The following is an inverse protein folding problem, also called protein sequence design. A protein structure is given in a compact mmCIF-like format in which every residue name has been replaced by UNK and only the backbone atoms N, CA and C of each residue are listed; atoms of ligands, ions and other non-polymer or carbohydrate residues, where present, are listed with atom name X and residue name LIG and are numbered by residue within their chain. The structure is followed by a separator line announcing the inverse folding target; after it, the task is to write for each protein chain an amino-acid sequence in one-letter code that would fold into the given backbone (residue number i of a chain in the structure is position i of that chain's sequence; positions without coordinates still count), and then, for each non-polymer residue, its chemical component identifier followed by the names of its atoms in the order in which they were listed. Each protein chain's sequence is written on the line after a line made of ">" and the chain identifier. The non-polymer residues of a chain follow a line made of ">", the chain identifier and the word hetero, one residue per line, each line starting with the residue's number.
data_IF_042504338567
#
_entry.id   IF_042504338567
#
_cell.length_a   1.000
_cell.length_b   1.000
_cell.length_c   1.000
_cell.angle_alpha   90.00
_cell.angle_beta   90.00
_cell.angle_gamma   90.00
#
_symmetry.space_group_name_H-M   'P 1'
#
loop_
_entity.id
_entity.type
_entity.pdbx_description
1 polymer ?
#
# COMPACT_ATOMS: atom_id res chain seq x y z
N UNK A 1 -3.65 -4.73 -24.39
CA UNK A 1 -2.87 -4.64 -23.36
C UNK A 1 -3.05 -2.73 -22.70
N UNK A 2 -3.61 -2.52 -22.19
CA UNK A 2 -3.86 -1.19 -21.65
C UNK A 2 -2.59 -0.62 -21.08
N UNK A 3 -1.28 0.05 -21.95
CA UNK A 3 -0.40 0.79 -20.89
C UNK A 3 -0.28 1.22 -19.52
N UNK A 4 0.23 0.70 -18.48
CA UNK A 4 0.33 1.60 -17.89
C UNK A 4 1.38 2.33 -16.74
N UNK A 5 1.24 3.89 -17.17
CA UNK A 5 2.14 4.85 -16.52
C UNK A 5 2.66 5.21 -15.09
N UNK A 6 3.47 5.28 -14.53
CA UNK A 6 3.57 6.11 -13.40
C UNK A 6 4.29 7.33 -13.34
N UNK A 7 3.16 7.54 -12.59
CA UNK A 7 3.27 9.11 -12.44
C UNK A 7 3.43 9.49 -10.65
N UNK A 8 4.33 11.02 -10.62
CA UNK A 8 3.98 11.49 -8.96
C UNK A 8 2.42 11.71 -8.81
N UNK A 9 2.84 11.30 -7.62
CA UNK A 9 1.40 11.44 -6.49
C UNK A 9 1.27 12.54 -5.89
N UNK A 10 -0.32 13.40 -6.47
CA UNK A 10 -0.28 14.83 -5.05
C UNK A 10 -1.56 14.55 -4.05
N UNK A 11 -1.44 16.02 -3.03
CA UNK A 11 -2.68 16.01 -2.61
C UNK A 11 -4.25 15.49 -3.27
N UNK A 12 -3.89 16.14 -4.48
CA UNK A 12 -5.29 16.31 -5.49
C UNK A 12 -5.96 14.13 -5.60
N UNK A 13 -5.16 13.58 -5.48
CA UNK A 13 -4.88 12.58 -6.47
C UNK A 13 -5.81 11.78 -5.06
N UNK A 14 -6.13 12.30 -3.40
CA UNK A 14 -6.34 11.23 -2.41
C UNK A 14 -7.44 10.72 -2.07
N UNK A 15 -8.59 11.66 -2.52
CA UNK A 15 -9.78 11.15 -2.81
C UNK A 15 -9.90 9.94 -3.63
N UNK A 16 -9.78 9.75 -4.88
CA UNK A 16 -9.36 8.86 -5.89
C UNK A 16 -8.80 7.51 -5.19
N UNK A 17 -7.46 7.81 -4.93
CA UNK A 17 -6.60 6.65 -3.57
C UNK A 17 -7.67 6.09 -2.66
N UNK A 18 -8.49 6.68 -2.25
CA UNK A 18 -9.19 6.39 -0.93
C UNK A 18 -10.11 5.35 -1.63
N UNK A 19 -11.13 6.05 -2.77
CA UNK A 19 -11.85 5.33 -3.53
C UNK A 19 -11.15 3.69 -3.51
N UNK A 20 -10.21 3.84 -4.43
CA UNK A 20 -9.60 2.71 -4.67
C UNK A 20 -8.97 1.94 -4.01
N UNK A 21 -8.46 2.26 -2.73
CA UNK A 21 -7.77 1.64 -1.66
C UNK A 21 -9.30 0.59 -1.04
N UNK A 22 -10.68 1.56 -0.89
CA UNK A 22 -11.62 0.45 -0.17
C UNK A 22 -12.31 -0.13 -1.47
N UNK A 23 -12.29 -0.01 -2.72
CA UNK A 23 -12.64 -1.21 -3.61
C UNK A 23 -11.58 -2.15 -3.68
N UNK A 24 -10.14 -2.24 -3.52
CA UNK A 24 -9.38 -3.20 -3.93
C UNK A 24 -9.12 -3.77 -2.34
N UNK A 25 -9.83 -3.63 -1.11
CA UNK A 25 -9.90 -4.07 0.20
C UNK A 25 -11.30 -5.16 0.03
N UNK A 26 -12.28 -4.33 -0.51
CA UNK A 26 -13.57 -5.31 -0.21
C UNK A 26 -13.84 -6.42 -1.42
N UNK A 27 -12.66 -5.91 -2.68
CA UNK A 27 -12.31 -7.41 -3.25
C UNK A 27 -11.96 -8.10 -3.00
N UNK A 28 -11.08 -8.32 -1.86
CA UNK A 28 -10.52 -9.56 -1.22
C UNK A 28 -11.77 -9.95 0.09
N UNK A 29 -12.91 -9.99 0.08
CA UNK A 29 -14.02 -10.29 1.03
C UNK A 29 -14.42 -11.55 0.03
N UNK A 30 -14.85 -12.60 1.09
CA UNK A 30 -15.14 -14.19 0.47
C UNK A 30 -13.36 -15.01 -0.05
N UNK A 31 -12.74 -13.97 -0.16
CA UNK A 31 -11.39 -15.04 -0.67
C UNK A 31 -10.69 -14.97 1.49
N UNK A 32 -9.31 -14.52 1.09
CA UNK A 32 -8.29 -14.81 2.27
C UNK A 32 -9.01 -14.30 3.65
N UNK A 33 -9.84 -13.35 3.17
CA UNK A 33 -10.06 -12.05 4.24
C UNK A 33 -11.61 -12.30 4.26
N UNK A 34 -12.47 -11.88 5.80
CA UNK A 34 -13.97 -11.59 5.50
C UNK A 34 -14.62 -10.26 5.18
N UNK A 35 -15.89 -10.49 5.27
CA UNK A 35 -16.42 -9.56 4.75
C UNK A 35 -16.06 -8.24 6.40
N UNK A 36 -16.46 -9.07 6.75
CA UNK A 36 -16.30 -8.11 8.12
C UNK A 36 -14.76 -7.65 8.56
N UNK A 37 -13.76 -8.68 8.45
CA UNK A 37 -12.36 -7.95 8.53
C UNK A 37 -11.91 -6.94 7.11
N UNK A 38 -12.98 -7.17 6.01
CA UNK A 38 -12.27 -6.02 5.10
C UNK A 38 -13.45 -5.13 5.65
N UNK A 39 -14.70 -4.47 6.26
CA UNK A 39 -15.09 -3.66 6.77
C UNK A 39 -14.40 -2.59 7.85
N UNK A 40 -13.49 -3.85 8.26
CA UNK A 40 -12.85 -3.10 9.68
C UNK A 40 -11.29 -2.80 9.27
N UNK A 41 -10.85 -3.19 7.98
CA UNK A 41 -9.55 -2.38 7.45
C UNK A 41 -9.91 -0.96 6.61
N UNK A 42 -11.26 -1.51 5.84
CA UNK A 42 -11.29 -0.42 4.72
C UNK A 42 -13.05 0.10 5.26
N UNK A 43 -13.40 0.89 6.37
CA UNK A 43 -14.59 0.84 7.01
C UNK A 43 -15.49 1.69 5.63
N UNK A 44 -16.67 1.82 5.38
CA UNK A 44 -17.66 2.39 4.95
C UNK A 44 -17.65 3.85 5.09
N UNK A 45 -16.95 4.67 4.89
CA UNK A 45 -16.77 6.44 4.89
C UNK A 45 -16.81 7.05 3.45
N UNK A 46 -17.21 8.16 4.12
CA UNK A 46 -17.29 9.11 2.75
C UNK A 46 -15.70 9.45 2.83
N UNK A 47 -15.61 10.27 1.93
CA UNK A 47 -14.19 11.07 1.76
C UNK A 47 -14.76 12.70 2.35
N UNK A 48 -14.18 13.02 3.06
CA UNK A 48 -14.67 14.19 3.84
C UNK A 48 -13.42 14.65 4.24
N UNK A 49 -13.36 15.95 4.73
CA UNK A 49 -12.42 16.89 5.69
C UNK A 49 -11.74 16.23 6.64
N UNK A 50 -12.11 15.71 7.13
CA UNK A 50 -11.49 14.49 8.38
C UNK A 50 -10.43 13.86 7.95
N UNK A 51 -11.23 12.68 6.68
CA UNK A 51 -10.51 11.47 5.99
C UNK A 51 -9.58 12.18 5.18
N UNK A 52 -9.62 13.09 4.64
CA UNK A 52 -8.89 14.36 4.01
C UNK A 52 -7.54 14.37 4.78
N UNK A 53 -7.46 15.00 5.68
CA UNK A 53 -6.47 15.16 6.73
C UNK A 53 -5.95 14.26 7.40
N UNK A 54 -6.42 13.01 7.69
CA UNK A 54 -5.90 12.21 7.83
C UNK A 54 -4.96 11.49 6.73
N UNK A 55 -5.40 11.35 5.51
CA UNK A 55 -4.79 10.61 4.25
C UNK A 55 -3.90 11.72 3.93
N UNK A 56 -3.84 12.88 3.90
CA UNK A 56 -2.73 13.90 3.97
C UNK A 56 -1.72 13.96 4.79
N UNK A 57 -2.10 13.97 6.02
CA UNK A 57 -1.15 13.46 6.80
C UNK A 57 0.13 12.09 7.03
N UNK A 58 -0.73 11.34 6.71
CA UNK A 58 -0.08 9.67 6.41
C UNK A 58 0.78 10.36 4.74
N UNK A 59 0.42 10.98 3.83
CA UNK A 59 1.47 11.13 2.68
C UNK A 59 2.56 12.18 2.94
N UNK A 60 2.16 13.29 4.41
CA UNK A 60 3.38 14.15 4.22
C UNK A 60 5.27 13.20 4.45
N UNK A 61 6.10 13.32 4.25
CA UNK A 61 7.57 13.11 4.35
C UNK A 61 7.42 11.77 3.76
N UNK A 62 7.01 11.37 2.41
CA UNK A 62 6.76 10.25 2.02
C UNK A 62 7.16 10.34 0.73
N UNK A 63 7.81 9.54 -0.21
CA UNK A 63 7.88 9.50 -1.32
C UNK A 63 6.30 8.57 -2.16
N UNK A 64 5.84 8.72 -2.95
CA UNK A 64 4.95 8.37 -3.63
C UNK A 64 4.46 8.39 -5.05
N UNK A 65 3.85 7.32 -5.64
CA UNK A 65 3.24 7.18 -6.81
C UNK A 65 1.97 6.64 -7.14
N UNK A 66 1.30 7.41 -8.48
CA UNK A 66 0.26 6.31 -8.81
C UNK A 66 0.61 6.02 -9.80
N UNK A 67 -0.19 4.78 -10.63
CA UNK A 67 -0.04 4.51 -11.68
C UNK A 67 -1.34 4.75 -12.36
N UNK A 68 -1.35 5.22 -13.36
CA UNK A 68 -2.39 5.90 -14.43
C UNK A 68 -2.69 5.20 -15.97
N UNK A 69 -4.12 4.40 -16.12
CA UNK A 69 -4.32 3.73 -17.22
C UNK A 69 -4.28 4.77 -18.53
N UNK A 70 -4.17 4.43 -20.32
CA UNK A 70 -4.07 5.57 -21.28
C UNK A 70 -5.22 5.75 -21.22
N UNK A 71 -6.65 5.40 -20.46
CA UNK A 71 -7.86 5.83 -20.61
C UNK A 71 -7.82 7.23 -19.44
N UNK A 72 -7.08 7.01 -18.68
CA UNK A 72 -6.63 7.97 -17.33
C UNK A 72 -7.42 7.26 -15.75
N UNK A 73 -7.62 6.14 -16.20
CA UNK A 73 -7.94 5.93 -14.88
C UNK A 73 -6.86 5.44 -13.47
N UNK A 74 -6.95 5.72 -12.48
CA UNK A 74 -5.93 5.57 -11.31
C UNK A 74 -6.21 3.56 -11.17
N UNK A 75 -5.34 3.40 -11.64
CA UNK A 75 -4.64 1.62 -11.48
C UNK A 75 -4.30 1.41 -10.28
N UNK A 76 -3.35 2.08 -9.78
CA UNK A 76 -2.81 2.10 -8.00
C UNK A 76 -1.82 2.96 -7.61
N UNK A 77 -1.72 3.20 -6.56
CA UNK A 77 -1.27 4.13 -6.14
C UNK A 77 -0.16 2.91 -4.72
N UNK A 78 1.43 3.96 -4.34
CA UNK A 78 1.48 3.51 -2.94
C UNK A 78 2.33 4.97 -2.35
N UNK A 79 3.09 4.46 -1.34
CA UNK A 79 3.74 5.73 -0.84
C UNK A 79 4.42 4.53 0.17
N UNK A 80 5.71 5.43 0.73
CA UNK A 80 7.15 5.39 1.41
C UNK A 80 7.96 6.11 2.18
N UNK A 81 7.06 6.17 3.48
CA UNK A 81 7.60 7.08 4.08
C UNK A 81 9.38 6.86 4.14
N UNK A 82 9.57 8.36 4.44
CA UNK A 82 11.55 8.76 4.31
C UNK A 82 12.00 8.10 5.98
N UNK A 83 10.92 7.30 6.46
CA UNK A 83 11.41 6.65 7.43
C UNK A 83 11.67 5.12 7.26
N UNK A 84 11.24 4.15 5.75
CA UNK A 84 11.73 3.67 5.27
C UNK A 84 10.43 2.59 5.27
N UNK A 85 9.31 2.95 5.89
CA UNK A 85 8.34 2.12 5.97
C UNK A 85 7.44 2.64 4.78
N UNK A 86 7.06 1.52 3.93
CA UNK A 86 5.68 0.92 3.24
C UNK A 86 4.34 1.57 3.51
N UNK A 87 4.31 2.24 3.77
CA UNK A 87 2.24 2.62 4.17
C UNK A 87 1.24 2.24 3.56
N UNK A 88 1.72 2.38 2.02
CA UNK A 88 0.33 2.05 1.24
C UNK A 88 1.04 1.76 -0.13
N UNK A 89 -0.18 0.61 -0.76
CA UNK A 89 0.46 -0.07 -2.07
C UNK A 89 -1.08 -0.93 -2.10
N UNK A 90 -1.36 -0.21 -2.74
CA UNK A 90 -2.82 -0.55 -3.55
C UNK A 90 -3.19 -0.57 -4.82
N UNK A 91 -3.55 -1.60 -5.90
CA UNK A 91 -4.19 -1.52 -7.10
C UNK A 91 -5.35 -2.37 -7.15
N UNK A 92 -6.00 -1.25 -8.14
CA UNK A 92 -7.18 -1.79 -8.66
C UNK A 92 -7.74 -3.21 -8.43
N UNK A 93 -8.79 -3.66 -8.22
CA UNK A 93 -9.09 -4.85 -8.69
C UNK A 93 -9.09 -5.24 -10.20
N UNK A 94 -9.65 -4.40 -11.03
CA UNK A 94 -9.60 -4.49 -12.77
C UNK A 94 -7.66 -4.74 -12.83
N UNK A 95 -7.12 -3.94 -12.29
CA UNK A 95 -5.88 -3.69 -12.90
C UNK A 95 -4.34 -5.04 -12.40
N UNK A 96 -5.35 -5.51 -11.34
CA UNK A 96 -4.37 -6.74 -10.32
C UNK A 96 -4.08 -7.50 -11.66
N UNK A 97 -3.32 -8.54 -11.11
CA UNK A 97 -2.08 -9.41 -11.56
C UNK A 97 -1.29 -9.51 -13.15
N UNK A 98 -0.34 -8.02 -12.66
CA UNK A 98 0.02 -7.59 -13.74
C UNK A 98 1.18 -6.84 -13.59
N UNK A 99 2.00 -7.04 -11.86
CA UNK A 99 3.05 -6.90 -12.04
C UNK A 99 3.02 -5.09 -11.52
N UNK A 100 1.95 -4.45 -11.31
CA UNK A 100 1.85 -3.25 -11.06
C UNK A 100 2.26 -2.94 -9.87
N UNK A 101 1.88 -3.57 -8.70
CA UNK A 101 2.57 -3.20 -7.56
C UNK A 101 4.47 -3.20 -7.01
N UNK A 102 4.61 -4.24 -8.14
CA UNK A 102 6.04 -4.69 -8.13
C UNK A 102 6.95 -3.71 -8.86
N UNK A 103 5.71 -2.57 -9.91
CA UNK A 103 7.07 -1.56 -10.49
C UNK A 103 6.73 -0.42 -9.85
N UNK A 104 5.57 -0.23 -9.08
CA UNK A 104 5.59 1.05 -8.42
C UNK A 104 6.12 0.64 -6.55
N UNK A 105 6.72 -0.37 -6.47
CA UNK A 105 7.16 -0.72 -5.30
C UNK A 105 9.01 -0.36 -5.52
N UNK A 106 9.27 -1.20 -6.78
CA UNK A 106 10.46 -0.63 -7.08
C UNK A 106 11.26 0.92 -7.43
N UNK A 107 9.82 2.18 -8.16
CA UNK A 107 10.28 3.28 -8.03
C UNK A 107 10.24 4.06 -6.82
N UNK A 108 9.56 3.49 -5.93
CA UNK A 108 9.39 3.80 -4.34
C UNK A 108 10.80 3.74 -3.93
N UNK A 109 11.49 2.11 -3.80
CA UNK A 109 12.82 1.68 -3.48
C UNK A 109 13.99 2.88 -4.23
N UNK A 110 13.79 3.00 -5.58
CA UNK A 110 15.14 4.12 -6.24
C UNK A 110 14.82 5.00 -5.92
N UNK A 111 13.80 5.48 -5.32
CA UNK A 111 13.67 7.30 -4.57
C UNK A 111 14.16 6.99 -3.28
N UNK A 112 14.32 6.35 -2.52
CA UNK A 112 14.66 6.09 -1.75
C UNK A 112 16.24 5.87 -1.16
N UNK A 113 16.73 4.98 -1.92
CA UNK A 113 17.83 4.58 -2.27
C UNK A 113 18.65 5.71 -2.62
N UNK A 114 18.03 7.01 -3.83
CA UNK A 114 18.57 7.74 -4.34
C UNK A 114 19.07 8.54 -3.08
N UNK A 115 17.91 8.48 -1.92
CA UNK A 115 18.24 9.53 -0.71
C UNK A 115 18.91 9.17 0.35
N UNK A 116 19.30 8.01 -0.10
CA UNK A 116 20.23 6.83 0.98
C UNK A 116 19.45 6.32 1.79
N UNK A 117 18.41 5.90 2.17
CA UNK A 117 17.31 5.03 2.54
C UNK A 117 17.22 4.08 1.80
N UNK A 118 17.71 3.07 2.83
CA UNK A 118 18.34 1.49 1.93
C UNK A 118 17.51 0.12 3.04
N UNK A 119 17.34 0.72 4.32
CA UNK A 119 16.65 0.19 5.46
C UNK A 119 14.85 -0.06 5.34
N UNK A 120 14.14 -0.84 4.53
CA UNK A 120 13.19 -0.97 4.54
C UNK A 120 12.08 -1.88 5.31
N UNK A 121 11.16 -1.53 5.51
CA UNK A 121 10.14 -2.65 6.07
C UNK A 121 8.47 -2.51 5.46
N UNK A 122 7.85 -3.30 5.87
CA UNK A 122 6.41 -3.15 5.81
C UNK A 122 5.44 -4.42 6.70
N UNK A 123 4.64 -3.68 6.74
CA UNK A 123 3.21 -4.41 7.35
C UNK A 123 2.22 -4.97 6.31
N UNK A 124 2.51 -6.17 5.51
CA UNK A 124 2.43 -6.88 4.57
C UNK A 124 0.57 -7.79 4.69
N UNK A 125 -0.47 -7.31 4.01
CA UNK A 125 -1.22 -8.31 3.89
C UNK A 125 -1.35 -9.35 3.61
N UNK A 126 -1.91 -10.47 3.31
CA UNK A 126 -1.86 -11.87 2.50
C UNK A 126 -1.74 -11.30 0.79
N UNK A 127 -2.64 -10.20 0.45
CA UNK A 127 -2.73 -9.70 -1.35
C UNK A 127 -1.03 -8.88 -1.67
N UNK A 128 -0.52 -8.26 -0.05
CA UNK A 128 0.92 -7.67 -0.82
C UNK A 128 1.75 -8.83 -0.20
N UNK A 129 2.15 -9.24 0.55
CA UNK A 129 2.95 -10.00 1.29
C UNK A 129 3.79 -10.73 -0.38
N UNK A 130 3.23 -11.60 -1.19
CA UNK A 130 3.60 -12.15 -2.56
C UNK A 130 4.64 -10.74 -3.37
N UNK A 131 4.02 -9.68 -3.15
CA UNK A 131 4.45 -8.88 -3.76
C UNK A 131 6.00 -7.97 -3.30
N UNK A 132 6.10 -8.06 -1.85
CA UNK A 132 7.24 -8.01 -1.08
C UNK A 132 8.17 -8.70 -1.38
N UNK A 133 7.74 -10.08 -0.89
CA UNK A 133 9.08 -11.30 -1.10
C UNK A 133 9.43 -11.58 -2.66
N UNK A 134 8.71 -11.35 -3.35
CA UNK A 134 9.49 -11.18 -4.62
C UNK A 134 10.52 -9.91 -4.94
N UNK A 135 10.28 -9.04 -4.08
CA UNK A 135 11.13 -7.79 -4.15
C UNK A 135 12.23 -8.04 -3.53
N UNK A 136 12.38 -8.96 -2.45
CA UNK A 136 13.61 -9.67 -1.67
C UNK A 136 13.30 -8.72 -0.55
N UNK A 137 11.98 -8.93 0.27
CA UNK A 137 11.68 -8.73 1.59
C UNK A 137 11.55 -10.04 2.24
N UNK A 138 12.58 -10.09 3.26
CA UNK A 138 12.53 -11.29 4.15
C UNK A 138 11.53 -11.07 4.85
N UNK A 139 10.42 -12.03 5.58
CA UNK A 139 9.63 -12.33 6.20
C UNK A 139 10.20 -12.01 7.90
N UNK A 140 9.71 -11.84 8.97
CA UNK A 140 10.51 -11.58 10.03
C UNK A 140 9.12 -12.23 10.83
N UNK A 141 8.40 -12.11 11.05
CA UNK A 141 7.17 -12.24 11.97
C UNK A 141 5.68 -12.36 11.04
N UNK A 142 4.88 -13.26 11.79
CA UNK A 142 3.13 -12.91 11.69
C UNK A 142 2.99 -11.84 12.48
N UNK A 143 1.86 -11.29 12.43
CA UNK A 143 1.05 -10.53 13.47
C UNK A 143 -0.21 -10.39 13.45
N UNK A 144 -1.08 -10.17 14.19
CA UNK A 144 -2.51 -9.84 13.82
C UNK A 144 -2.86 -8.41 14.56
N UNK A 145 -3.16 -7.53 14.06
CA UNK A 145 -4.18 -6.01 14.05
C UNK A 145 -5.73 -6.48 14.63
N UNK A 146 -6.20 -5.50 15.40
CA UNK A 146 -7.58 -5.43 15.76
C UNK A 146 -8.03 -3.75 15.55
N UNK A 147 -9.25 -3.84 14.90
CA UNK A 147 -9.49 -2.37 14.48
C UNK A 147 -11.24 -3.38 14.76
N UNK A 148 -12.19 -2.06 15.33
CA UNK A 148 -13.29 -2.21 15.70
C UNK A 148 -13.11 -3.47 16.33
N UNK A 149 -12.53 -4.13 17.38
CA UNK A 149 -13.06 -5.52 17.36
C UNK A 149 -12.50 -7.04 16.83
N UNK A 150 -12.26 -6.42 15.26
CA UNK A 150 -12.07 -7.22 14.58
C UNK A 150 -10.93 -7.46 14.48
N UNK A 151 -10.16 -8.81 14.17
CA UNK A 151 -8.76 -9.87 14.18
C UNK A 151 -8.26 -10.01 12.74
N UNK A 152 -7.42 -8.97 12.50
CA UNK A 152 -6.74 -9.02 10.91
C UNK A 152 -5.91 -9.48 10.74
N UNK A 153 -5.00 -10.62 10.27
CA UNK A 153 -3.45 -11.02 10.24
C UNK A 153 -2.46 -9.98 9.01
N UNK A 154 -1.47 -9.92 9.66
CA UNK A 154 -0.83 -9.21 8.35
C UNK A 154 0.93 -9.57 8.74
N UNK A 155 1.86 -9.62 8.14
CA UNK A 155 3.08 -9.65 8.59
C UNK A 155 4.08 -8.94 8.42
N UNK A 156 4.80 -8.71 9.11
CA UNK A 156 5.89 -7.70 9.05
C UNK A 156 7.57 -8.32 8.41
N UNK A 157 7.65 -7.56 7.30
CA UNK A 157 8.51 -7.94 6.06
C UNK A 157 9.90 -6.96 6.32
N UNK A 158 11.24 -7.16 5.77
CA UNK A 158 12.18 -6.36 6.07
C UNK A 158 13.34 -6.49 4.74
N UNK A 159 13.93 -5.42 4.30
CA UNK A 159 14.92 -5.10 3.37
C UNK A 159 15.87 -4.59 3.96
N UNK A 160 17.11 -5.05 3.13
CA UNK A 160 18.58 -3.60 3.32
C UNK A 160 18.69 -3.33 4.76
N UNK A 161 18.60 -4.49 5.57
CA UNK A 161 19.44 -4.10 7.06
C UNK A 161 18.48 -3.69 8.12
N UNK A 162 17.09 -3.36 7.62
CA UNK A 162 16.24 -3.27 8.87
C UNK A 162 15.69 -4.13 9.54
N UNK A 163 15.65 -3.71 11.09
CA UNK A 163 15.56 -4.55 12.42
C UNK A 163 14.64 -3.93 13.06
N UNK A 164 13.65 -4.69 13.46
CA UNK A 164 12.40 -4.38 14.36
C UNK A 164 13.17 -3.82 15.95
N UNK A 165 12.84 -2.52 16.68
CA UNK A 165 13.81 -1.86 17.93
C UNK A 165 13.28 -3.17 18.47
N UNK A 166 14.12 -3.15 19.54
CA UNK A 166 13.44 -4.28 20.75
C UNK A 166 13.85 -5.79 20.51
N UNK A 167 14.16 -6.19 19.25
CA UNK A 167 14.26 -7.76 18.98
C UNK A 167 15.52 -8.12 18.88
#
# INVERSE_FOLDING_TARGET
>A
MTAMRLECLSPADLSACHALFRASVHALAGGVYTGEQCLAWAPERMWDEEVEAVWRSRLEDAWACKAVAEDGRLAGFAWLKRSGEFDMLYVAPWAGRRGLGGRMLAELERQAEEAGVTALHAWASHASRPVFERAGYRLLRANRIVRGGVGIDNWLLAKGGWREEGA
#
